data_IF_835340455612
#
_entry.id   IF_835340455612
#
_cell.length_a   1.000
_cell.length_b   1.000
_cell.length_c   1.000
_cell.angle_alpha   90.00
_cell.angle_beta   90.00
_cell.angle_gamma   90.00
#
_symmetry.space_group_name_H-M   'P 1'
#
loop_
_entity.id
_entity.type
_entity.pdbx_description
1 polymer ?
#
# COMPACT_ATOMS: atom_id res chain seq x y z
N UNK A 1 -15.66 -68.13 8.55
CA UNK A 1 -16.63 -69.27 7.74
C UNK A 1 -17.68 -68.11 7.17
N UNK A 2 -17.80 -68.56 6.06
CA UNK A 2 -18.91 -67.63 5.10
C UNK A 2 -18.33 -66.29 4.77
N UNK A 3 -17.79 -66.21 3.22
CA UNK A 3 -18.25 -66.13 2.01
C UNK A 3 -19.37 -65.85 1.56
N UNK A 4 -19.68 -64.58 0.70
CA UNK A 4 -20.31 -64.69 -0.58
C UNK A 4 -20.79 -63.21 -0.84
N UNK A 5 -20.65 -62.61 -1.94
CA UNK A 5 -20.55 -63.26 -2.92
C UNK A 5 -20.52 -61.74 -4.02
N UNK A 6 -20.00 -61.49 -4.90
CA UNK A 6 -19.51 -61.06 -5.95
C UNK A 6 -20.75 -61.08 -6.62
N UNK A 7 -21.41 -59.33 -7.46
CA UNK A 7 -22.38 -59.49 -8.33
C UNK A 7 -21.50 -58.49 -8.90
N UNK A 8 -21.50 -58.56 -10.84
CA UNK A 8 -20.63 -57.66 -11.59
C UNK A 8 -22.21 -57.74 -12.30
N UNK A 9 -22.50 -56.31 -12.85
CA UNK A 9 -23.41 -55.92 -13.96
C UNK A 9 -22.74 -54.59 -14.20
N UNK A 10 -22.41 -54.26 -15.38
CA UNK A 10 -22.09 -55.22 -16.96
C UNK A 10 -23.31 -53.34 -17.55
N UNK A 11 -22.44 -52.69 -18.41
CA UNK A 11 -22.17 -51.74 -19.68
C UNK A 11 -23.73 -51.09 -19.79
N UNK A 12 -23.31 -50.02 -20.58
CA UNK A 12 -23.86 -48.94 -21.49
C UNK A 12 -22.85 -48.05 -22.15
N UNK A 13 -22.22 -48.45 -22.78
CA UNK A 13 -21.24 -46.86 -23.76
C UNK A 13 -22.11 -46.06 -24.06
N UNK A 14 -22.54 -44.85 -23.97
CA UNK A 14 -22.79 -43.91 -25.48
C UNK A 14 -22.37 -42.94 -25.85
N UNK A 15 -21.87 -43.63 -27.04
CA UNK A 15 -20.96 -42.57 -27.39
C UNK A 15 -21.53 -41.26 -28.37
N UNK A 16 -21.35 -39.99 -27.79
CA UNK A 16 -22.48 -38.77 -28.53
C UNK A 16 -20.92 -38.26 -29.29
N UNK A 17 -20.91 -38.40 -30.96
CA UNK A 17 -20.13 -37.78 -31.60
C UNK A 17 -20.71 -36.08 -31.74
N UNK A 18 -19.60 -35.43 -31.59
CA UNK A 18 -20.22 -33.83 -31.81
C UNK A 18 -19.65 -33.60 -32.57
N UNK A 19 -20.24 -33.16 -34.00
CA UNK A 19 -19.58 -32.58 -34.79
C UNK A 19 -18.62 -31.41 -34.47
N UNK A 20 -17.56 -30.98 -34.47
CA UNK A 20 -16.77 -29.64 -34.96
C UNK A 20 -17.04 -29.09 -35.53
N UNK A 21 -17.82 -28.29 -36.39
CA UNK A 21 -17.74 -27.34 -37.30
C UNK A 21 -16.70 -26.51 -37.03
N UNK A 22 -15.60 -26.53 -38.14
CA UNK A 22 -14.35 -25.78 -38.68
C UNK A 22 -15.18 -24.57 -39.24
N UNK A 23 -15.14 -23.10 -39.34
CA UNK A 23 -15.10 -22.53 -39.95
C UNK A 23 -13.71 -21.70 -40.18
N UNK A 24 -13.16 -22.06 -41.28
CA UNK A 24 -11.92 -21.23 -42.03
C UNK A 24 -12.42 -20.51 -42.44
N UNK A 25 -11.71 -19.31 -41.40
CA UNK A 25 -11.61 -17.67 -41.76
C UNK A 25 -9.87 -17.78 -42.32
N UNK A 26 -10.45 -17.10 -44.17
CA UNK A 26 -9.20 -16.72 -44.95
C UNK A 26 -8.34 -15.46 -44.33
N UNK A 27 -6.81 -15.50 -44.26
CA UNK A 27 -6.35 -13.87 -44.03
C UNK A 27 -6.51 -13.42 -44.96
N UNK A 28 -7.44 -12.41 -44.94
CA UNK A 28 -7.16 -11.29 -45.94
C UNK A 28 -5.81 -10.32 -45.62
N UNK A 29 -4.60 -10.66 -46.45
CA UNK A 29 -3.60 -9.30 -46.09
C UNK A 29 -4.17 -7.93 -46.42
N UNK A 30 -4.29 -7.34 -45.35
CA UNK A 30 -4.08 -5.69 -45.75
C UNK A 30 -2.81 -4.92 -44.92
N UNK A 31 -1.91 -5.11 -45.67
CA UNK A 31 -0.83 -4.10 -45.07
C UNK A 31 -1.06 -2.68 -45.30
N UNK A 32 -1.48 -2.27 -44.28
CA UNK A 32 -0.95 -0.83 -43.84
C UNK A 32 -0.46 -0.07 -42.73
N UNK A 33 0.34 0.78 -43.81
CA UNK A 33 1.42 1.44 -42.88
C UNK A 33 1.62 1.28 -41.46
N UNK A 34 3.17 1.78 -41.10
CA UNK A 34 3.87 2.06 -39.90
C UNK A 34 3.19 3.97 -39.77
N UNK A 35 2.17 3.31 -39.09
CA UNK A 35 1.92 4.85 -38.47
C UNK A 35 2.92 4.49 -37.05
N UNK A 36 3.86 4.92 -36.85
CA UNK A 36 4.98 5.49 -35.74
C UNK A 36 3.90 5.80 -34.37
N UNK A 37 3.47 4.70 -33.66
CA UNK A 37 2.88 5.44 -32.35
C UNK A 37 4.19 6.43 -31.55
N UNK A 38 3.35 7.85 -31.59
CA UNK A 38 4.35 8.50 -30.79
C UNK A 38 4.45 8.57 -29.05
N UNK A 39 5.07 8.43 -28.92
CA UNK A 39 4.93 7.88 -27.52
C UNK A 39 3.71 8.75 -26.70
N UNK A 40 2.80 8.16 -25.80
CA UNK A 40 2.05 8.95 -25.37
C UNK A 40 2.32 10.21 -24.26
N UNK A 41 1.96 11.30 -24.85
CA UNK A 41 2.17 12.37 -24.12
C UNK A 41 2.20 12.15 -22.37
N UNK A 42 3.43 12.67 -21.71
CA UNK A 42 3.55 12.55 -20.15
C UNK A 42 2.45 13.36 -19.74
N UNK A 43 1.09 13.26 -19.01
CA UNK A 43 0.52 13.82 -18.89
C UNK A 43 1.10 15.17 -17.79
N UNK A 44 1.25 16.57 -18.33
CA UNK A 44 1.43 17.03 -17.72
C UNK A 44 1.65 17.20 -15.98
N UNK A 45 0.33 16.88 -15.86
CA UNK A 45 -0.28 16.66 -14.18
C UNK A 45 -0.68 15.56 -13.86
N UNK A 46 0.23 14.36 -14.07
CA UNK A 46 0.12 13.26 -13.54
C UNK A 46 1.01 13.01 -11.62
N UNK A 47 0.52 12.05 -11.28
CA UNK A 47 1.39 11.75 -9.98
C UNK A 47 2.32 11.19 -10.40
N UNK A 48 3.52 11.39 -9.39
CA UNK A 48 5.10 10.50 -9.98
C UNK A 48 6.03 10.08 -8.68
N UNK A 49 5.68 8.92 -8.53
CA UNK A 49 6.31 8.27 -7.58
C UNK A 49 7.70 7.62 -7.98
N UNK A 50 8.67 7.42 -6.57
CA UNK A 50 9.63 7.05 -7.04
C UNK A 50 9.86 6.17 -5.76
N UNK A 51 10.15 4.93 -5.32
CA UNK A 51 10.01 4.09 -4.07
C UNK A 51 12.07 3.56 -4.47
N UNK A 52 12.24 3.56 -2.95
CA UNK A 52 13.57 2.98 -2.85
C UNK A 52 13.89 1.86 -1.59
N UNK A 53 14.63 0.74 -1.51
CA UNK A 53 14.30 0.08 -0.37
C UNK A 53 16.04 -0.69 0.07
N UNK A 54 15.96 -1.13 1.07
CA UNK A 54 17.40 -1.17 1.79
C UNK A 54 16.70 -2.47 2.59
N UNK A 55 17.93 -3.60 2.90
CA UNK A 55 17.95 -4.52 3.69
C UNK A 55 19.58 -4.11 4.68
N UNK A 56 19.75 -3.57 4.45
CA UNK A 56 21.18 -3.48 4.85
C UNK A 56 21.20 -3.12 6.49
N UNK A 57 22.03 -3.41 7.27
CA UNK A 57 21.99 -3.89 8.91
C UNK A 57 22.27 -2.33 9.56
N UNK A 58 23.11 -1.82 8.54
CA UNK A 58 23.94 -0.46 9.02
C UNK A 58 22.80 0.85 8.88
N UNK A 59 22.46 1.33 9.96
CA UNK A 59 21.27 2.56 9.64
C UNK A 59 21.39 3.76 8.54
N UNK A 60 22.58 3.96 8.17
CA UNK A 60 22.90 5.21 7.77
C UNK A 60 23.24 4.58 6.15
N UNK A 61 23.52 3.66 6.25
CA UNK A 61 24.04 2.79 4.60
C UNK A 61 22.83 2.66 3.98
N UNK A 62 21.72 2.05 4.50
CA UNK A 62 20.46 1.43 4.29
C UNK A 62 19.75 3.02 4.43
N UNK A 63 19.36 4.07 5.21
CA UNK A 63 18.89 5.09 4.75
C UNK A 63 19.43 5.79 3.44
N UNK A 64 20.70 6.08 3.23
CA UNK A 64 21.16 6.61 2.07
C UNK A 64 20.69 5.96 0.94
N UNK A 65 21.09 4.08 1.12
CA UNK A 65 20.45 3.51 -0.72
C UNK A 65 19.25 3.79 -0.80
N UNK A 66 18.38 3.47 0.20
CA UNK A 66 16.69 3.33 -0.13
C UNK A 66 16.48 5.13 -0.35
N UNK A 67 16.75 6.15 0.35
CA UNK A 67 16.95 7.88 -0.52
C UNK A 67 17.59 7.97 -1.76
N UNK A 68 18.69 7.55 -1.99
CA UNK A 68 18.98 7.52 -3.65
C UNK A 68 18.10 7.40 -4.62
N UNK A 69 18.03 5.36 -4.16
CA UNK A 69 16.99 4.73 -5.26
C UNK A 69 15.79 5.62 -5.34
N UNK A 70 14.95 5.81 -4.82
CA UNK A 70 13.79 6.82 -4.53
C UNK A 70 13.91 7.85 -5.18
N UNK A 71 14.96 8.53 -4.91
CA UNK A 71 15.26 10.22 -5.90
C UNK A 71 15.41 9.45 -7.39
N UNK A 72 16.16 8.99 -7.48
CA UNK A 72 16.75 8.36 -8.75
C UNK A 72 15.51 7.56 -9.59
N UNK A 73 14.42 7.24 -8.87
CA UNK A 73 13.21 6.43 -9.18
C UNK A 73 12.09 7.52 -9.61
N UNK A 74 12.37 8.60 -8.89
CA UNK A 74 11.03 9.46 -9.14
C UNK A 74 11.68 10.37 -10.33
N UNK A 75 13.04 10.89 -10.66
CA UNK A 75 13.73 11.31 -12.02
C UNK A 75 13.80 12.68 -11.78
N UNK A 76 13.15 13.42 -12.68
CA UNK A 76 13.45 15.29 -12.36
C UNK A 76 12.16 15.59 -11.76
N UNK A 77 11.10 15.30 -11.22
CA UNK A 77 9.88 15.26 -11.15
C UNK A 77 10.56 15.76 -8.90
N UNK A 78 9.90 17.31 -8.96
CA UNK A 78 10.32 17.76 -7.83
C UNK A 78 9.93 16.93 -6.63
N UNK A 79 9.61 16.23 -5.20
CA UNK A 79 9.62 15.38 -4.22
C UNK A 79 8.16 16.65 -3.23
N UNK A 80 6.96 16.30 -3.12
CA UNK A 80 6.26 17.14 -2.71
C UNK A 80 5.69 16.12 -1.16
N UNK A 81 6.32 15.18 -0.91
CA UNK A 81 6.11 14.61 0.30
C UNK A 81 7.00 13.12 0.06
N UNK A 82 7.98 12.80 1.33
CA UNK A 82 8.96 11.58 1.09
C UNK A 82 8.46 11.04 2.52
N UNK A 83 7.74 9.50 2.54
CA UNK A 83 7.90 8.95 3.44
C UNK A 83 8.69 7.87 3.65
N UNK A 84 9.05 7.76 5.21
CA UNK A 84 10.12 7.29 5.30
C UNK A 84 9.95 5.76 6.05
N UNK A 85 9.68 4.58 6.29
CA UNK A 85 9.45 3.41 6.85
C UNK A 85 11.02 2.73 7.24
N UNK A 86 11.39 2.82 8.60
CA UNK A 86 12.10 2.38 9.12
C UNK A 86 11.91 0.77 9.58
N UNK A 87 12.94 -0.09 10.50
CA UNK A 87 12.36 -1.35 10.86
C UNK A 87 12.45 -0.82 11.82
N UNK A 88 11.95 -1.24 13.30
CA UNK A 88 11.95 -1.19 14.75
C UNK A 88 12.91 -2.26 14.96
N UNK A 89 13.65 -1.81 16.25
CA UNK A 89 14.01 -2.60 17.32
C UNK A 89 15.56 -3.01 16.48
N UNK A 90 16.71 -3.28 17.24
CA UNK A 90 17.95 -3.12 16.76
C UNK A 90 17.98 -2.32 15.60
N UNK A 91 17.85 -1.00 15.26
CA UNK A 91 17.93 -0.68 14.52
C UNK A 91 17.87 1.07 14.54
N UNK A 92 19.12 2.29 14.53
CA UNK A 92 18.95 3.42 15.24
C UNK A 92 18.84 4.02 13.60
N UNK A 93 17.11 4.51 13.82
CA UNK A 93 16.18 5.38 12.99
C UNK A 93 16.56 6.28 13.10
N UNK A 94 17.20 7.01 13.98
CA UNK A 94 17.70 8.43 13.59
C UNK A 94 18.96 8.73 12.63
N UNK A 95 20.08 7.60 12.58
CA UNK A 95 21.02 7.82 11.89
C UNK A 95 20.39 7.25 10.14
N UNK A 96 19.10 6.58 10.37
CA UNK A 96 19.06 6.34 8.97
C UNK A 96 18.33 7.50 8.41
N UNK A 97 17.26 8.03 9.41
CA UNK A 97 16.13 9.45 8.92
C UNK A 97 17.34 10.46 8.16
N UNK A 98 18.59 10.64 9.23
CA UNK A 98 19.49 11.29 9.10
C UNK A 98 20.16 11.34 7.95
N UNK A 99 20.42 10.22 7.06
CA UNK A 99 20.97 9.89 5.69
C UNK A 99 19.81 10.30 4.66
N UNK A 100 18.87 9.98 5.19
CA UNK A 100 17.67 10.21 4.23
C UNK A 100 17.30 11.82 3.62
N UNK A 101 17.42 12.89 4.90
CA UNK A 101 17.59 14.20 4.82
C UNK A 101 18.77 14.41 4.29
N UNK A 102 19.91 13.91 4.02
CA UNK A 102 21.10 14.70 3.39
C UNK A 102 20.49 14.71 1.71
N UNK A 103 19.13 14.24 1.59
CA UNK A 103 18.53 14.18 -0.19
C UNK A 103 17.61 14.96 -0.32
N UNK A 104 16.85 14.74 0.74
CA UNK A 104 15.05 15.31 0.48
C UNK A 104 15.19 16.28 1.53
N UNK A 105 14.49 17.40 1.57
CA UNK A 105 14.37 18.35 2.35
C UNK A 105 13.49 17.73 3.63
N UNK A 106 14.08 17.83 4.56
CA UNK A 106 13.51 17.65 6.01
C UNK A 106 11.97 18.17 6.13
N UNK A 107 11.61 18.91 5.86
CA UNK A 107 9.82 19.38 5.87
C UNK A 107 8.64 18.91 5.27
N UNK A 108 9.55 17.78 4.08
CA UNK A 108 8.78 16.80 3.03
C UNK A 108 8.55 15.63 3.72
N UNK A 109 9.26 14.92 5.04
CA UNK A 109 10.24 13.93 5.42
C UNK A 109 8.80 13.33 6.16
N UNK A 110 8.33 12.39 6.16
CA UNK A 110 7.55 11.79 7.33
C UNK A 110 7.60 10.49 7.30
N UNK A 111 6.99 9.55 8.40
CA UNK A 111 6.86 8.14 8.23
C UNK A 111 6.92 7.66 9.73
N UNK A 112 7.13 6.49 9.83
CA UNK A 112 7.28 5.54 11.26
C UNK A 112 8.27 4.26 11.08
N UNK A 113 8.13 3.44 12.40
CA UNK A 113 8.85 2.74 12.52
C UNK A 113 7.95 1.44 12.63
N UNK A 114 8.04 0.14 11.57
CA UNK A 114 7.31 -0.93 11.07
C UNK A 114 8.09 -2.38 11.95
N UNK A 115 7.88 -3.69 11.87
CA UNK A 115 8.24 -4.57 11.94
C UNK A 115 9.63 -4.92 10.63
N UNK A 116 9.37 -4.90 9.51
CA UNK A 116 9.97 -4.04 8.41
C UNK A 116 9.15 -4.11 7.05
N UNK A 117 10.15 -2.88 6.19
CA UNK A 117 9.24 -2.39 5.12
C UNK A 117 8.70 -2.97 4.06
N UNK A 118 8.29 -2.37 3.05
CA UNK A 118 7.68 -3.49 1.56
C UNK A 118 7.64 -2.23 0.88
N UNK A 119 8.52 -2.96 -0.28
CA UNK A 119 8.37 -2.04 -1.49
C UNK A 119 8.37 -3.42 -2.72
N UNK A 120 8.37 -3.09 -3.97
CA UNK A 120 8.34 -3.68 -5.13
C UNK A 120 9.84 -4.81 -5.12
N UNK A 121 10.55 -4.51 -4.34
CA UNK A 121 11.64 -4.93 -4.27
C UNK A 121 11.62 -6.11 -3.11
N UNK A 122 11.35 -5.46 -2.45
CA UNK A 122 11.25 -6.88 -1.07
C UNK A 122 10.25 -6.62 -0.51
N UNK A 123 10.04 -7.31 0.73
CA UNK A 123 9.21 -7.15 1.87
C UNK A 123 9.96 -7.64 3.50
N UNK A 124 11.34 -7.59 3.25
CA UNK A 124 12.15 -7.82 4.51
C UNK A 124 13.12 -6.55 4.56
N UNK A 125 12.65 -5.83 4.28
CA UNK A 125 13.56 -4.12 4.18
C UNK A 125 13.86 -3.68 5.61
N UNK A 126 15.31 -3.36 6.36
CA UNK A 126 15.25 -1.84 7.09
C UNK A 126 15.13 -1.11 6.98
N UNK A 127 14.97 -0.22 5.80
CA UNK A 127 14.68 1.07 5.30
C UNK A 127 13.66 1.20 3.92
N UNK A 128 12.54 2.00 3.82
CA UNK A 128 12.20 2.34 2.58
C UNK A 128 11.56 3.62 2.62
N UNK A 129 11.77 3.86 1.23
CA UNK A 129 11.44 5.75 1.20
C UNK A 129 10.39 5.86 -0.45
N UNK A 130 9.71 6.21 -0.02
CA UNK A 130 8.58 7.03 -1.08
C UNK A 130 9.20 8.89 -1.28
N UNK A 131 9.47 8.50 -2.26
CA UNK A 131 9.48 10.19 -2.92
C UNK A 131 8.36 10.14 -3.89
N UNK A 132 6.89 11.10 -3.63
CA UNK A 132 5.66 11.72 -4.22
C UNK A 132 5.59 12.84 -4.76
N UNK A 133 5.56 13.14 -6.29
CA UNK A 133 5.84 14.92 -6.63
C UNK A 133 4.38 14.80 -7.73
N UNK A 134 4.58 16.18 -8.28
CA UNK A 134 3.77 16.12 -9.56
C UNK A 134 2.71 16.90 -8.83
N UNK A 135 1.71 16.95 -9.89
CA UNK A 135 0.07 18.02 -8.99
C UNK A 135 -0.34 17.82 -7.95
N UNK A 136 0.05 17.60 -7.07
CA UNK A 136 -0.48 17.00 -5.43
C UNK A 136 -0.58 18.23 -4.52
N UNK A 137 -0.84 18.11 -3.59
CA UNK A 137 -0.88 18.99 -2.92
C UNK A 137 -0.98 18.28 -1.08
N UNK A 138 -0.41 17.96 -0.33
CA UNK A 138 0.34 17.77 0.57
C UNK A 138 0.26 18.39 2.20
N UNK A 139 -0.96 18.40 2.79
CA UNK A 139 -0.99 18.41 4.36
C UNK A 139 -0.75 17.88 5.41
N UNK A 140 0.46 17.80 5.83
CA UNK A 140 0.56 16.80 7.39
C UNK A 140 0.39 17.45 8.34
N UNK A 141 -0.37 16.78 9.22
CA UNK A 141 -0.74 17.09 10.80
C UNK A 141 -0.30 15.95 11.65
N UNK A 142 0.14 16.52 13.18
CA UNK A 142 0.68 15.93 14.09
C UNK A 142 -0.39 16.01 15.46
N UNK A 143 -0.67 15.17 15.82
CA UNK A 143 -1.18 15.34 17.07
C UNK A 143 -0.72 14.29 18.12
N UNK A 144 -0.33 14.81 19.45
CA UNK A 144 0.08 14.23 20.62
C UNK A 144 -0.59 14.10 21.89
N UNK A 145 -1.84 14.28 21.25
CA UNK A 145 -3.34 13.95 22.18
C UNK A 145 -2.88 12.71 22.72
N UNK A 146 -3.14 12.20 23.82
CA UNK A 146 -3.04 10.84 24.71
C UNK A 146 -4.65 10.10 24.32
N UNK A 147 -5.31 10.84 24.39
CA UNK A 147 -6.74 10.24 24.09
C UNK A 147 -6.74 10.10 22.75
N UNK A 148 -6.72 8.94 22.05
CA UNK A 148 -6.94 8.81 20.52
C UNK A 148 -7.93 9.19 19.41
N UNK A 149 -9.35 9.47 20.42
CA UNK A 149 -10.39 10.06 19.77
C UNK A 149 -10.18 11.65 19.83
N UNK A 150 -9.41 12.01 20.38
CA UNK A 150 -9.43 13.88 20.44
C UNK A 150 -7.90 14.18 19.59
N UNK A 151 -7.00 13.06 19.61
CA UNK A 151 -5.69 12.77 19.11
C UNK A 151 -6.15 12.91 17.41
N UNK A 152 -7.46 12.06 16.71
CA UNK A 152 -7.90 12.55 15.18
C UNK A 152 -8.62 13.15 15.23
N UNK A 153 -9.48 13.14 15.96
CA UNK A 153 -10.03 15.08 15.89
C UNK A 153 -9.27 16.21 15.63
N UNK A 154 -8.15 16.34 16.52
CA UNK A 154 -7.28 17.20 16.03
C UNK A 154 -6.78 17.40 14.93
N UNK A 155 -6.38 15.93 14.33
CA UNK A 155 -5.43 15.65 13.09
C UNK A 155 -6.87 16.29 12.20
N UNK A 156 -8.09 15.66 12.11
CA UNK A 156 -9.51 16.43 11.53
C UNK A 156 -9.14 17.93 11.19
N UNK A 157 -9.63 18.41 12.54
CA UNK A 157 -9.52 19.79 12.51
C UNK A 157 -8.38 20.68 11.63
N UNK A 158 -6.64 20.08 12.10
CA UNK A 158 -6.03 20.48 11.17
C UNK A 158 -6.10 20.66 9.42
N UNK A 159 -6.74 18.97 9.02
CA UNK A 159 -6.65 18.90 7.95
C UNK A 159 -8.02 19.48 6.94
N UNK A 160 -9.23 19.75 8.04
CA UNK A 160 -10.34 20.41 7.38
C UNK A 160 -10.28 21.13 6.26
N UNK A 161 -9.91 22.21 6.60
CA UNK A 161 -9.59 23.31 5.07
C UNK A 161 -9.01 22.58 4.24
N UNK A 162 -7.78 22.06 3.85
CA UNK A 162 -7.36 21.17 3.25
C UNK A 162 -8.15 20.49 2.44
N UNK A 163 -9.44 19.93 3.02
CA UNK A 163 -10.01 18.43 2.39
C UNK A 163 -11.02 19.13 1.65
N UNK A 164 -11.70 20.14 1.87
CA UNK A 164 -12.68 20.93 0.79
C UNK A 164 -12.74 21.67 0.22
N UNK A 165 -11.24 21.34 -0.49
CA UNK A 165 -10.38 21.74 -2.31
C UNK A 165 -11.92 20.73 -2.92
N UNK A 166 -11.27 21.55 -4.08
CA UNK A 166 -12.89 20.82 -5.24
C UNK A 166 -11.67 19.73 -6.27
N UNK A 167 -10.77 19.41 -5.47
CA UNK A 167 -9.86 18.07 -6.26
C UNK A 167 -10.85 17.12 -6.06
N UNK A 168 -10.98 15.96 -7.25
CA UNK A 168 -11.26 14.92 -6.99
C UNK A 168 -10.37 13.66 -5.87
N UNK A 169 -9.23 14.17 -6.03
CA UNK A 169 -8.38 12.65 -5.37
C UNK A 169 -7.94 12.72 -4.10
N UNK A 170 -8.44 12.64 -3.16
CA UNK A 170 -8.21 13.00 -1.81
C UNK A 170 -7.99 11.68 -0.72
N UNK A 171 -6.73 11.41 -0.28
CA UNK A 171 -6.37 10.48 0.90
C UNK A 171 -5.70 10.84 1.69
N UNK A 172 -6.16 10.16 3.47
CA UNK A 172 -4.75 10.36 4.27
C UNK A 172 -4.23 9.04 4.83
N UNK A 173 -3.01 9.38 4.63
CA UNK A 173 -2.15 8.41 5.19
C UNK A 173 -2.05 8.95 6.40
N UNK A 174 -2.26 8.02 7.23
CA UNK A 174 -2.33 7.76 8.66
C UNK A 174 -0.61 7.08 9.38
N UNK A 175 0.05 7.82 10.11
CA UNK A 175 0.75 6.72 11.04
C UNK A 175 1.31 7.01 12.21
N UNK A 176 0.91 6.34 12.85
CA UNK A 176 1.25 7.12 14.57
C UNK A 176 1.63 5.58 15.66
N UNK A 177 1.53 5.92 16.83
CA UNK A 177 0.98 5.33 17.88
C UNK A 177 -0.29 5.21 18.09
N UNK A 178 -0.78 4.22 17.39
CA UNK A 178 -2.03 3.89 17.82
C UNK A 178 -2.52 2.22 17.46
N UNK A 179 -1.77 1.55 18.07
CA UNK A 179 -2.06 -0.19 18.52
C UNK A 179 -3.98 -0.42 18.16
N UNK A 180 -3.58 -1.77 17.40
CA UNK A 180 -5.38 -2.08 17.64
C UNK A 180 -5.15 -2.91 19.40
N UNK A 181 -6.73 -2.35 19.77
CA UNK A 181 -7.91 -2.37 19.03
C UNK A 181 -8.46 -0.86 19.09
N UNK A 182 -7.48 0.09 19.28
CA UNK A 182 -7.40 1.36 19.70
C UNK A 182 -7.35 2.23 18.63
N UNK A 183 -6.41 1.85 17.21
CA UNK A 183 -6.30 2.97 15.59
C UNK A 183 -7.59 3.09 15.39
N UNK A 184 -9.01 2.67 15.49
CA UNK A 184 -10.10 3.12 14.93
C UNK A 184 -10.13 3.92 15.52
N UNK A 185 -10.31 4.34 17.13
CA UNK A 185 -10.44 5.59 17.66
C UNK A 185 -9.51 7.03 16.86
N UNK A 186 -8.69 6.71 16.27
CA UNK A 186 -8.24 8.02 15.73
C UNK A 186 -8.67 8.38 14.18
N UNK A 187 -8.58 6.78 13.68
CA UNK A 187 -9.76 7.09 12.29
C UNK A 187 -11.24 7.72 12.38
N UNK A 188 -11.89 7.48 13.16
CA UNK A 188 -13.15 7.99 13.81
C UNK A 188 -13.32 9.23 14.24
N UNK A 189 -11.90 9.81 14.56
CA UNK A 189 -11.72 10.83 14.90
C UNK A 189 -11.76 11.91 13.82
N UNK A 190 -10.62 11.64 12.86
CA UNK A 190 -10.17 12.28 11.92
C UNK A 190 -11.53 12.17 10.62
N UNK A 191 -11.89 10.92 10.55
CA UNK A 191 -13.45 10.97 9.73
C UNK A 191 -14.81 12.01 10.57
N UNK A 192 -14.75 11.79 11.50
CA UNK A 192 -15.92 13.00 11.83
C UNK A 192 -15.73 14.63 11.71
N UNK A 193 -14.37 14.46 11.39
CA UNK A 193 -14.21 15.98 10.99
C UNK A 193 -14.37 16.45 9.60
N UNK A 194 -13.59 15.11 8.94
CA UNK A 194 -13.60 15.77 7.20
C UNK A 194 -14.34 15.14 6.66
N UNK A 195 -15.23 14.33 7.31
CA UNK A 195 -15.84 12.94 6.34
C UNK A 195 -15.43 11.75 6.30
N UNK A 196 -16.58 10.75 6.05
CA UNK A 196 -15.99 9.80 5.47
C UNK A 196 -15.92 9.02 4.39
N UNK A 197 -16.38 9.95 3.60
CA UNK A 197 -15.87 10.28 2.35
C UNK A 197 -14.49 9.84 1.61
N UNK A 198 -13.76 10.73 2.44
CA UNK A 198 -12.35 10.50 2.37
C UNK A 198 -11.77 9.29 3.37
N UNK A 199 -10.80 8.53 2.02
CA UNK A 199 -10.20 7.30 3.00
C UNK A 199 -9.45 7.63 3.96
N UNK A 200 -8.52 7.34 4.59
CA UNK A 200 -7.84 7.28 6.28
C UNK A 200 -7.18 5.80 5.85
N UNK A 201 -6.40 5.93 5.13
CA UNK A 201 -5.38 4.50 5.08
C UNK A 201 -4.34 5.41 5.50
N UNK A 202 -3.57 3.80 6.29
CA UNK A 202 -2.51 3.28 6.97
C UNK A 202 -1.74 2.41 7.98
N UNK A 203 -1.15 2.59 8.89
CA UNK A 203 -0.54 1.87 10.08
C UNK A 203 -0.27 2.49 11.26
N UNK A 204 -0.43 1.20 12.07
CA UNK A 204 0.47 2.19 13.69
C UNK A 204 1.64 1.54 13.73
N UNK A 205 2.50 2.81 14.19
CA UNK A 205 4.28 2.51 14.42
C UNK A 205 4.19 1.56 15.48
N UNK A 206 5.46 0.42 15.00
CA UNK A 206 6.14 -0.29 16.04
C UNK A 206 7.23 0.30 16.75
N UNK A 207 6.85 0.33 18.71
CA UNK A 207 7.38 1.14 19.16
C UNK A 207 7.18 2.30 19.62
N UNK A 208 6.05 2.90 18.88
CA UNK A 208 5.35 4.24 19.15
C UNK A 208 6.34 5.57 18.31
N UNK A 209 7.64 4.50 17.27
CA UNK A 209 8.28 5.79 16.74
C UNK A 209 7.84 5.96 15.41
N UNK A 210 7.35 7.51 15.27
CA UNK A 210 7.28 8.09 14.45
C UNK A 210 8.28 9.16 13.72
N UNK A 211 8.06 9.36 12.48
CA UNK A 211 8.76 10.89 11.78
C UNK A 211 7.88 11.98 11.42
N UNK A 212 8.35 13.14 11.63
CA UNK A 212 7.64 14.14 11.41
C UNK A 212 9.02 15.92 11.04
N UNK A 213 8.89 15.91 9.91
CA UNK A 213 9.36 16.76 9.24
C UNK A 213 11.00 16.30 9.47
N UNK A 214 11.50 15.01 8.90
CA UNK A 214 13.09 14.78 8.91
C UNK A 214 13.81 14.31 10.44
N UNK A 215 12.70 14.57 11.33
CA UNK A 215 13.09 14.24 12.41
C UNK A 215 12.50 13.60 13.61
N UNK A 216 12.55 12.73 14.25
CA UNK A 216 12.19 11.51 15.44
C UNK A 216 10.69 12.72 16.23
N UNK A 217 9.79 12.16 16.11
CA UNK A 217 8.47 12.76 16.71
C UNK A 217 8.39 12.01 18.52
N UNK A 218 8.84 10.57 18.62
CA UNK A 218 8.97 10.02 19.75
C UNK A 218 7.36 9.05 19.82
N UNK A 219 7.18 8.38 21.03
CA UNK A 219 5.81 7.82 21.04
C UNK A 219 4.69 8.85 21.35
N UNK A 220 3.44 7.86 21.06
CA UNK A 220 2.26 9.03 21.35
C UNK A 220 2.10 9.84 20.30
N UNK A 221 2.55 9.86 19.69
CA UNK A 221 2.16 10.92 17.88
C UNK A 221 1.35 10.08 17.49
N UNK A 222 0.50 10.54 16.83
CA UNK A 222 0.33 10.20 15.32
C UNK A 222 -0.36 11.32 14.46
N UNK A 223 0.10 10.82 13.20
CA UNK A 223 0.52 11.71 12.28
C UNK A 223 -0.53 11.46 10.71
N UNK A 224 -1.22 12.45 10.24
CA UNK A 224 -2.25 12.49 8.95
C UNK A 224 -1.47 13.39 7.88
N UNK A 225 -1.45 12.82 7.13
CA UNK A 225 -1.16 13.11 5.80
C UNK A 225 -2.32 13.56 4.80
N UNK A 226 -2.97 14.49 4.40
CA UNK A 226 -3.85 14.87 3.60
C UNK A 226 -3.07 14.84 2.12
N UNK A 227 -3.32 14.01 1.63
CA UNK A 227 -2.57 14.57 -0.23
C UNK A 227 -4.02 14.54 -1.19
N UNK A 228 -4.02 15.72 -1.92
CA UNK A 228 -4.99 16.02 -2.53
C UNK A 228 -4.21 16.51 -3.92
N UNK A 229 -5.37 16.06 -5.15
CA UNK A 229 -5.04 16.47 -6.48
C UNK A 229 -5.73 15.78 -7.55
N UNK A 230 -5.59 15.86 -8.99
CA UNK A 230 -6.72 15.37 -9.84
C UNK A 230 -6.22 14.21 -10.09
N UNK A 231 -6.47 13.09 -9.00
CA UNK A 231 -6.27 11.65 -9.57
C UNK A 231 -7.72 11.06 -9.35
N UNK A 232 -7.24 9.50 -9.04
CA UNK A 232 -8.76 8.37 -8.71
C UNK A 232 -7.59 7.65 -7.43
N UNK A 233 -8.49 7.43 -6.50
CA UNK A 233 -8.21 6.49 -5.56
C UNK A 233 -8.63 5.47 -4.83
N UNK A 234 -8.28 4.04 -4.98
CA UNK A 234 -8.49 2.43 -5.23
C UNK A 234 -8.01 2.02 -3.76
N UNK A 235 -8.86 1.79 -2.23
CA UNK A 235 -9.07 1.37 -1.85
C UNK A 235 -9.28 -0.10 -1.66
N UNK A 236 -8.83 -1.01 -0.62
CA UNK A 236 -9.10 -2.17 -0.28
C UNK A 236 -8.70 -3.01 1.01
N UNK A 237 -9.15 -2.94 2.11
CA UNK A 237 -8.71 -3.52 3.50
C UNK A 237 -9.17 -5.00 3.55
N UNK A 238 -8.58 -5.74 3.66
CA UNK A 238 -9.07 -7.74 3.77
C UNK A 238 -8.19 -7.90 4.84
N UNK A 239 -9.14 -9.02 5.49
CA UNK A 239 -8.60 -10.24 6.40
C UNK A 239 -9.35 -11.61 5.75
N UNK A 240 -8.22 -12.58 5.80
CA UNK A 240 -8.77 -13.62 5.66
C UNK A 240 -9.11 -14.39 6.52
N UNK A 241 -9.71 -14.05 7.63
CA UNK A 241 -10.29 -14.86 8.62
C UNK A 241 -9.07 -14.97 9.93
N UNK A 242 -9.58 -15.68 10.82
CA UNK A 242 -9.45 -16.06 12.18
C UNK A 242 -7.98 -16.56 12.48
N UNK A 243 -7.31 -16.18 13.48
CA UNK A 243 -5.86 -16.48 13.85
C UNK A 243 -5.51 -17.79 13.41
N UNK A 244 -6.44 -18.72 13.15
CA UNK A 244 -6.17 -20.59 12.70
C UNK A 244 -6.02 -20.15 10.91
N UNK A 245 -5.72 -19.29 10.33
CA UNK A 245 -6.14 -19.56 8.99
C UNK A 245 -4.53 -19.70 8.51
N UNK A 246 -4.65 -20.41 7.24
CA UNK A 246 -2.83 -21.08 7.02
C UNK A 246 -2.15 -20.02 6.17
N UNK A 247 -1.05 -20.15 5.96
CA UNK A 247 -0.21 -18.67 4.75
C UNK A 247 -0.53 -18.50 3.68
N UNK A 248 -1.04 -19.76 2.76
CA UNK A 248 -1.27 -19.08 1.67
C UNK A 248 -2.72 -18.19 1.65
N UNK A 249 -3.68 -18.38 2.47
CA UNK A 249 -4.67 -17.71 2.27
C UNK A 249 -4.50 -16.15 2.63
N UNK A 250 -3.65 -16.21 3.68
CA UNK A 250 -2.93 -14.94 3.71
C UNK A 250 -2.26 -14.15 2.53
N UNK A 251 -1.81 -14.97 2.08
CA UNK A 251 -0.88 -14.59 1.27
C UNK A 251 -2.08 -14.11 -0.38
N UNK A 252 -3.29 -14.65 -0.29
CA UNK A 252 -4.09 -14.88 -1.44
C UNK A 252 -4.57 -13.60 -1.29
N UNK A 253 -5.01 -12.57 -0.26
CA UNK A 253 -5.53 -11.76 0.77
C UNK A 253 -5.04 -10.88 0.24
N UNK A 254 -3.81 -10.70 0.54
CA UNK A 254 -2.71 -9.66 -0.37
C UNK A 254 -2.76 -9.33 -1.48
N UNK A 255 -2.56 -10.47 -2.61
CA UNK A 255 -3.10 -10.21 -4.01
C UNK A 255 -4.68 -9.89 -4.25
N UNK A 256 -5.18 -10.26 -3.58
CA UNK A 256 -6.92 -9.99 -3.89
C UNK A 256 -7.15 -8.12 -3.42
N UNK A 257 -6.83 -7.63 -2.01
CA UNK A 257 -6.47 -6.43 -1.72
C UNK A 257 -5.75 -5.41 -2.86
N UNK A 258 -4.63 -6.16 -3.17
CA UNK A 258 -4.50 -5.04 -4.51
C UNK A 258 -4.61 -4.90 -5.61
N UNK A 259 -5.88 -6.67 -5.67
CA UNK A 259 -6.31 -6.23 -7.36
C UNK A 259 -7.90 -5.42 -7.36
N UNK A 260 -8.64 -5.47 -6.15
CA UNK A 260 -9.33 -4.73 -5.27
C UNK A 260 -8.92 -3.08 -5.57
N UNK A 261 -7.99 -2.73 -4.93
CA UNK A 261 -7.59 -1.31 -4.79
C UNK A 261 -7.31 -1.14 -6.32
N UNK A 262 -6.46 -1.54 -7.63
CA UNK A 262 -6.53 -0.86 -8.76
C UNK A 262 -7.49 -1.33 -9.25
N UNK A 263 -8.29 -1.99 -9.29
CA UNK A 263 -9.47 -2.36 -10.29
C UNK A 263 -9.30 -2.77 -11.36
N UNK A 264 -9.33 -1.98 -12.52
CA UNK A 264 -9.38 -1.97 -14.01
C UNK A 264 -8.58 -1.03 -14.01
N UNK A 265 -7.94 0.01 -13.35
CA UNK A 265 -7.24 1.11 -13.89
C UNK A 265 -5.50 0.98 -13.32
N UNK A 266 -5.42 -0.34 -13.75
CA UNK A 266 -3.54 -0.85 -13.63
C UNK A 266 -2.36 0.03 -14.15
N UNK A 267 -3.30 -0.17 -15.77
CA UNK A 267 -2.28 1.01 -16.66
C UNK A 267 -2.01 2.20 -16.00
N UNK A 268 -3.07 3.12 -15.21
CA UNK A 268 -3.13 4.65 -14.97
C UNK A 268 -2.68 4.54 -13.68
N UNK A 269 -2.09 3.23 -12.90
CA UNK A 269 -2.08 3.10 -11.52
C UNK A 269 -0.30 3.99 -11.70
N UNK A 270 0.12 5.13 -10.68
CA UNK A 270 0.72 5.82 -10.32
C UNK A 270 1.68 5.28 -9.34
N UNK A 271 0.78 4.66 -8.09
CA UNK A 271 1.94 3.90 -7.25
C UNK A 271 0.10 3.01 -6.37
N UNK A 272 0.98 2.10 -5.31
CA UNK A 272 0.05 1.71 -4.70
C UNK A 272 0.93 1.76 -2.90
N UNK A 273 -0.09 2.11 -2.14
CA UNK A 273 0.23 1.80 -0.17
C UNK A 273 -0.33 0.58 -0.14
N UNK A 274 0.95 -0.22 0.92
CA UNK A 274 0.62 -1.76 1.36
C UNK A 274 0.78 -1.79 2.63
N UNK A 275 0.00 -1.22 3.93
CA UNK A 275 -0.28 -1.19 4.77
C UNK A 275 -0.34 -2.31 5.50
N UNK A 276 0.46 -3.69 6.19
CA UNK A 276 0.10 -4.96 6.58
C UNK A 276 0.18 -5.19 7.91
N UNK A 277 -0.18 -6.30 8.77
CA UNK A 277 -0.17 -6.23 10.31
C UNK A 277 1.42 -7.75 10.14
N UNK A 278 2.06 -6.93 11.64
CA UNK A 278 2.86 -7.71 12.05
C UNK A 278 2.91 -9.00 12.53
N UNK A 279 1.54 -9.46 12.81
CA UNK A 279 0.98 -10.68 13.26
C UNK A 279 0.35 -11.65 11.85
N UNK A 280 0.35 -10.92 10.87
CA UNK A 280 0.38 -11.87 9.49
C UNK A 280 1.43 -12.41 8.89
N UNK A 281 2.55 -11.16 8.92
CA UNK A 281 3.99 -11.36 8.73
C UNK A 281 4.70 -12.33 9.36
N UNK A 282 4.33 -12.41 11.00
CA UNK A 282 4.48 -13.62 11.81
C UNK A 282 4.04 -14.90 11.44
N UNK A 283 2.78 -14.85 10.80
CA UNK A 283 2.23 -15.93 10.63
C UNK A 283 2.44 -16.92 9.44
N UNK A 284 2.70 -16.00 8.69
CA UNK A 284 3.12 -16.24 7.18
C UNK A 284 4.45 -16.64 7.53
N UNK A 285 5.58 -16.78 8.04
CA UNK A 285 6.94 -16.97 8.20
C UNK A 285 7.95 -17.20 7.27
N UNK A 286 7.92 -18.28 6.63
CA UNK A 286 8.87 -18.76 5.45
C UNK A 286 8.22 -18.14 4.06
N UNK A 287 6.98 -18.06 4.11
CA UNK A 287 6.18 -17.98 2.95
C UNK A 287 5.53 -15.88 2.63
N UNK A 288 6.26 -15.72 3.44
CA UNK A 288 6.68 -13.75 3.51
C UNK A 288 6.54 -13.47 2.11
N UNK A 289 8.04 -14.12 1.41
CA UNK A 289 8.15 -13.40 0.05
C UNK A 289 6.73 -13.53 -0.77
N UNK A 290 5.97 -14.85 -0.44
CA UNK A 290 4.82 -15.29 -1.52
C UNK A 290 4.36 -14.12 -1.60
N UNK A 291 3.94 -13.33 -0.63
CA UNK A 291 2.35 -12.16 -0.22
C UNK A 291 3.08 -11.63 -0.99
N UNK A 292 4.59 -10.63 -1.54
CA UNK A 292 5.03 -10.27 -2.23
C UNK A 292 5.05 -10.29 -3.30
N UNK A 293 4.90 -11.79 -3.96
CA UNK A 293 4.37 -12.41 -5.51
C UNK A 293 3.47 -12.04 -5.73
N UNK A 294 2.43 -12.38 -4.36
CA UNK A 294 0.87 -12.35 -5.00
C UNK A 294 0.59 -10.81 -5.32
N UNK A 295 1.10 -9.80 -4.60
CA UNK A 295 1.25 -8.52 -4.84
C UNK A 295 1.50 -8.16 -6.22
N UNK A 296 2.75 -8.56 -6.88
CA UNK A 296 3.63 -8.10 -8.21
C UNK A 296 2.59 -8.89 -8.98
N UNK A 297 1.78 -9.85 -8.54
CA UNK A 297 1.30 -11.14 -9.83
C UNK A 297 -0.11 -10.20 -10.04
N UNK A 298 0.12 -8.56 -9.41
CA UNK A 298 -1.29 -8.05 -9.87
C UNK A 298 -1.06 -6.75 -10.23
N UNK A 299 -0.20 -6.33 -10.06
CA UNK A 299 0.46 -4.71 -10.20
C UNK A 299 1.78 -4.59 -11.44
N UNK A 300 2.93 -5.50 -11.16
CA UNK A 300 3.78 -5.87 -11.89
C UNK A 300 5.17 -5.79 -10.68
N UNK A 301 6.15 -6.25 -11.00
CA UNK A 301 7.47 -6.04 -10.37
C UNK A 301 8.13 -4.49 -10.28
N UNK A 302 7.74 -3.52 -11.19
CA UNK A 302 7.91 -1.92 -11.44
C UNK A 302 7.17 -0.95 -11.17
N UNK A 303 6.09 -1.38 -10.60
CA UNK A 303 4.66 -0.66 -9.78
C UNK A 303 5.07 -0.24 -8.85
N UNK A 304 5.70 1.12 -8.16
CA UNK A 304 5.93 1.91 -7.23
C UNK A 304 4.98 1.38 -6.32
N UNK A 305 5.56 0.86 -4.59
CA UNK A 305 5.00 0.03 -4.04
C UNK A 305 5.86 0.31 -2.59
N UNK A 306 4.85 1.20 -1.76
CA UNK A 306 5.33 1.08 -0.51
C UNK A 306 4.65 0.74 0.59
N UNK A 307 5.25 0.26 1.68
CA UNK A 307 4.21 -0.23 2.98
C UNK A 307 5.68 -0.73 4.32
N UNK A 308 4.93 -1.28 5.06
CA UNK A 308 5.19 -1.80 6.71
C UNK A 308 4.35 -2.65 6.99
N UNK A 309 5.34 -3.34 7.43
CA UNK A 309 4.28 -4.21 9.00
C UNK A 309 4.31 -3.90 9.89
N UNK A 310 2.63 -3.28 10.25
CA UNK A 310 2.65 -2.14 11.72
C UNK A 310 2.03 -2.78 12.64
N UNK A 311 1.41 -2.09 13.64
CA UNK A 311 0.81 -3.05 15.11
C UNK A 311 -0.46 -2.76 14.81
N UNK A 312 -1.11 -2.59 13.47
CA UNK A 312 -2.61 -2.48 13.15
C UNK A 312 -2.90 -1.55 11.97
N UNK A 313 -3.56 -1.91 11.47
CA UNK A 313 -4.22 -1.09 9.71
C UNK A 313 -5.33 0.03 10.06
N UNK A 314 -4.83 0.53 9.02
CA UNK A 314 -6.44 1.51 8.78
C UNK A 314 -6.83 1.40 7.18
N UNK A 315 -7.89 1.36 7.14
CA UNK A 315 -8.39 1.71 5.31
C UNK A 315 -9.83 1.20 5.25
N UNK A 316 -10.44 1.48 4.35
CA UNK A 316 -11.70 1.00 4.22
C UNK A 316 -11.80 -0.34 3.62
N UNK A 317 -13.19 -0.72 3.55
CA UNK A 317 -13.12 -2.54 2.80
C UNK A 317 -13.05 -2.17 1.24
N UNK A 318 -13.99 -1.42 1.00
CA UNK A 318 -14.02 -0.50 -0.53
C UNK A 318 -13.61 0.94 -0.33
N UNK A 319 -13.12 1.01 -1.97
CA UNK A 319 -13.54 2.84 -2.19
C UNK A 319 -15.13 2.75 -1.85
N UNK A 320 -14.95 4.41 -1.28
CA UNK A 320 -16.42 4.65 -0.70
C UNK A 320 -17.24 3.89 0.37
N UNK A 321 -16.50 3.09 1.21
CA UNK A 321 -17.23 3.04 2.25
C UNK A 321 -16.37 3.61 3.54
N UNK A 322 -16.86 3.54 4.93
CA UNK A 322 -16.21 4.32 5.48
C UNK A 322 -14.98 3.44 5.93
N UNK A 323 -13.51 4.18 6.56
CA UNK A 323 -12.49 3.94 6.93
C UNK A 323 -12.63 3.14 8.18
N UNK A 324 -11.67 2.38 8.61
CA UNK A 324 -11.71 2.12 10.14
C UNK A 324 -10.27 1.83 10.67
N UNK A 325 -9.90 1.34 11.92
CA UNK A 325 -8.82 0.66 12.25
C UNK A 325 -9.13 -0.50 12.89
N UNK A 326 -8.19 -1.79 12.35
CA UNK A 326 -8.77 -3.12 12.20
C UNK A 326 -6.93 -3.61 12.96
N UNK A 327 -7.11 -5.04 13.13
CA UNK A 327 -5.73 -5.99 13.45
C UNK A 327 -5.98 -6.90 12.26
N UNK A 328 -4.50 -7.49 12.07
CA UNK A 328 -4.53 -8.67 11.11
C UNK A 328 -5.17 -8.35 9.97
N UNK A 329 -4.93 -7.42 9.44
CA UNK A 329 -5.32 -7.13 7.58
C UNK A 329 -4.18 -6.92 6.72
N UNK A 330 -4.35 -6.32 5.45
CA UNK A 330 -3.78 -5.91 4.87
C UNK A 330 -4.79 -4.82 4.23
N UNK A 331 -4.50 -3.50 3.82
CA UNK A 331 -4.66 -2.55 3.59
C UNK A 331 -3.50 -1.94 2.76
N UNK A 332 -4.45 -1.91 1.22
CA UNK A 332 -4.25 -1.53 0.08
C UNK A 332 -4.65 -0.05 -0.60
N UNK A 333 -3.66 0.85 -0.83
CA UNK A 333 -4.26 2.21 -1.55
C UNK A 333 -3.87 2.63 -2.77
N UNK A 334 -4.25 2.87 -4.21
CA UNK A 334 -4.09 2.81 -5.13
C UNK A 334 -3.88 4.31 -5.24
N UNK A 335 -3.21 5.07 -6.12
CA UNK A 335 -2.89 6.43 -6.33
C UNK A 335 -3.28 6.11 -8.18
N UNK A 336 -4.20 6.43 -8.64
CA UNK A 336 -4.52 6.49 -10.07
C UNK A 336 -4.68 7.68 -10.47
N UNK A 337 -3.87 7.95 -11.96
CA UNK A 337 -3.92 9.02 -12.77
C UNK A 337 -4.93 8.84 -13.39
N UNK A 338 -5.45 10.17 -13.85
CA UNK A 338 -6.46 10.42 -14.83
C UNK A 338 -6.22 10.29 -16.27
#
# INVERSE_FOLDING_TARGET
MKLNKVILTGIAATLTIAMILTATATPTDAACGACGAKPAAKHAHAVSAGTGYSALEDPTKAGLEAATKAKKAIGTVKPKLVLVFGMAKKFDQAKALAAVITLFDADIVFGCAGYNTITEEGNAGTVSVLALGGEITVTPIMSDNKDLTAAGKAIGEGLKKASEVKQSGKVVILVGDCHVPSNNKVVKGISSVIGETIPVVGGAAMDGTTYFKGKIAGAKKNIGILITGDFLVGCSTLNEGPKDVHANKLVAAAGQAFKNAVGKNLAHTAMVFAFDCGGRRGKMGKDRPEELKAMQAVVGTKMPLIGFYGSGEMGPKACGKPSMGVGYHISACAIINK
#
